data_IF_608898361033
#
_entry.id   IF_608898361033
#
_cell.length_a   1.000
_cell.length_b   1.000
_cell.length_c   1.000
_cell.angle_alpha   90.00
_cell.angle_beta   90.00
_cell.angle_gamma   90.00
#
_symmetry.space_group_name_H-M   'P 1'
#
loop_
_entity.id
_entity.type
_entity.pdbx_description
1 polymer ?
#
# COMPACT_ATOMS: atom_id res chain seq x y z
N UNK A 1 8.47 -4.72 5.13
CA UNK A 1 6.89 -4.60 5.07
C UNK A 1 6.81 -2.62 5.66
N UNK A 2 7.66 -1.65 5.45
CA UNK A 2 8.29 -0.64 4.78
C UNK A 2 8.87 -0.07 3.65
N UNK A 3 8.02 -0.67 2.39
CA UNK A 3 9.29 -0.58 1.01
C UNK A 3 10.45 -1.66 0.95
N UNK A 4 10.18 -2.89 2.02
CA UNK A 4 11.28 -3.51 1.47
C UNK A 4 10.49 -4.99 0.61
N UNK A 5 10.99 -4.47 -0.79
CA UNK A 5 10.60 -5.53 -1.71
C UNK A 5 11.02 -6.27 -2.51
N UNK A 6 10.85 -7.45 -2.59
CA UNK A 6 11.16 -8.47 -3.48
C UNK A 6 11.01 -8.92 -4.52
N UNK A 7 12.45 -8.58 -5.30
CA UNK A 7 12.24 -8.17 -6.54
C UNK A 7 11.98 -10.16 -7.51
N UNK A 8 11.61 -10.45 -8.69
CA UNK A 8 11.47 -11.68 -9.38
C UNK A 8 11.99 -11.19 -10.41
N UNK A 9 13.13 -12.11 -11.24
CA UNK A 9 13.85 -12.35 -12.20
C UNK A 9 14.20 -11.29 -12.90
N UNK A 10 14.73 -9.89 -12.19
CA UNK A 10 14.79 -9.00 -13.09
C UNK A 10 13.43 -7.62 -13.58
N UNK A 11 12.27 -8.48 -13.01
CA UNK A 11 11.26 -7.60 -13.67
C UNK A 11 10.51 -6.62 -12.00
N UNK A 12 10.54 -5.86 -12.67
CA UNK A 12 9.97 -4.69 -11.42
C UNK A 12 8.13 -5.12 -10.90
N UNK A 13 8.36 -5.32 -9.89
CA UNK A 13 6.40 -6.14 -9.61
C UNK A 13 5.81 -4.92 -9.83
N UNK A 14 4.79 -4.67 -10.52
CA UNK A 14 3.42 -3.94 -11.22
C UNK A 14 2.75 -3.27 -9.35
N UNK A 15 3.05 -2.06 -8.44
CA UNK A 15 2.98 -1.34 -7.75
C UNK A 15 1.83 -1.03 -7.49
N UNK A 16 1.18 -1.91 -6.11
CA UNK A 16 -0.14 -0.59 -6.09
C UNK A 16 0.06 -0.44 -4.56
N UNK A 17 -0.19 0.56 -4.26
CA UNK A 17 -0.33 1.70 -2.58
C UNK A 17 -0.91 1.16 -1.52
N UNK A 18 -1.76 -0.16 -1.86
CA UNK A 18 -2.23 -1.18 -1.04
C UNK A 18 -3.48 -2.04 -1.74
N UNK A 19 -3.39 -3.28 -1.36
CA UNK A 19 -5.27 -4.23 -2.19
C UNK A 19 -6.27 -3.77 -1.76
N UNK A 20 -6.53 -3.23 -3.22
CA UNK A 20 -8.41 -3.08 -3.49
C UNK A 20 -8.19 -3.58 -5.05
N UNK A 21 -9.07 -4.78 -4.99
CA UNK A 21 -8.99 -5.98 -5.83
C UNK A 21 -10.42 -5.87 -6.63
N UNK A 22 -10.63 -6.20 -7.83
CA UNK A 22 -11.63 -5.93 -8.78
C UNK A 22 -12.89 -6.62 -7.77
N UNK A 23 -12.63 -7.49 -7.14
CA UNK A 23 -13.31 -8.36 -6.04
C UNK A 23 -14.24 -7.36 -5.00
N UNK A 24 -12.82 -6.63 -4.60
CA UNK A 24 -13.76 -5.80 -3.32
C UNK A 24 -14.35 -4.73 -4.30
N UNK A 25 -14.15 -4.33 -4.87
CA UNK A 25 -14.72 -3.56 -5.97
C UNK A 25 -16.21 -3.58 -6.31
N UNK A 26 -16.18 -4.87 -6.79
CA UNK A 26 -17.62 -5.56 -7.12
C UNK A 26 -18.86 -5.76 -6.25
N UNK A 27 -18.33 -6.18 -4.76
CA UNK A 27 -19.01 -6.35 -3.60
C UNK A 27 -19.37 -5.23 -3.52
N UNK A 28 -18.73 -4.12 -3.71
CA UNK A 28 -19.02 -2.35 -3.48
C UNK A 28 -20.12 -1.92 -4.47
N UNK A 29 -20.55 -2.73 -5.56
CA UNK A 29 -21.34 -2.10 -6.77
C UNK A 29 -20.43 -1.39 -7.35
N UNK A 30 -19.24 -1.43 -7.68
CA UNK A 30 -18.60 -0.79 -8.37
C UNK A 30 -17.78 -1.85 -9.58
N UNK A 31 -18.66 -1.34 -10.85
CA UNK A 31 -17.94 -2.58 -12.06
C UNK A 31 -16.99 -1.40 -12.92
N UNK A 32 -15.92 -1.39 -13.77
CA UNK A 32 -14.71 -0.59 -14.15
C UNK A 32 -14.76 1.20 -13.49
N UNK A 33 -14.87 2.03 -14.29
CA UNK A 33 -14.68 3.46 -13.59
C UNK A 33 -16.20 4.03 -13.32
N UNK A 34 -17.72 3.00 -12.69
CA UNK A 34 -18.80 3.52 -12.43
C UNK A 34 -17.84 3.43 -11.13
N UNK A 35 -19.18 4.91 -10.26
CA UNK A 35 -18.61 4.93 -8.93
C UNK A 35 -20.39 4.33 -8.05
N UNK A 36 -20.73 4.01 -7.06
CA UNK A 36 -21.51 3.69 -6.23
C UNK A 36 -21.38 4.66 -4.75
N UNK A 37 -22.75 4.06 -4.44
CA UNK A 37 -22.67 4.17 -3.16
C UNK A 37 -22.39 4.02 -1.67
N UNK A 38 -21.84 3.08 -2.45
CA UNK A 38 -21.10 1.76 -1.33
C UNK A 38 -19.36 2.09 -1.34
N UNK A 39 -19.09 2.43 -2.55
CA UNK A 39 -17.86 2.48 -2.68
C UNK A 39 -17.68 4.02 -2.25
N UNK A 40 -18.42 4.95 -2.55
CA UNK A 40 -18.00 6.58 -2.17
C UNK A 40 -18.09 6.56 -0.39
N UNK A 41 -19.02 5.63 -0.06
CA UNK A 41 -18.71 5.45 1.65
C UNK A 41 -17.31 4.87 2.13
N UNK A 42 -17.41 4.05 1.33
CA UNK A 42 -16.01 3.04 1.30
C UNK A 42 -14.50 4.40 1.77
N UNK A 43 -14.52 5.10 0.38
CA UNK A 43 -13.77 6.46 0.51
C UNK A 43 -13.42 7.05 1.26
N UNK A 44 -14.69 7.72 1.99
CA UNK A 44 -15.13 8.51 2.59
C UNK A 44 -14.26 7.64 4.49
N UNK A 45 -14.75 6.33 4.53
CA UNK A 45 -14.60 5.68 6.08
C UNK A 45 -13.31 5.44 6.00
N UNK A 46 -12.53 5.22 4.16
CA UNK A 46 -11.22 5.19 4.69
C UNK A 46 -10.00 6.69 4.50
N UNK A 47 -10.46 7.50 4.21
CA UNK A 47 -10.16 8.88 4.68
C UNK A 47 -10.28 9.27 6.24
N UNK A 48 -10.95 9.15 6.57
CA UNK A 48 -11.43 9.32 7.94
C UNK A 48 -10.38 8.30 9.02
N UNK A 49 -10.32 7.26 8.38
CA UNK A 49 -9.34 6.37 9.00
C UNK A 49 -7.92 6.92 8.78
N UNK A 50 -7.51 7.00 7.32
CA UNK A 50 -6.36 7.99 7.20
C UNK A 50 -5.71 9.31 7.89
N UNK A 51 -6.94 9.30 8.25
CA UNK A 51 -6.86 11.46 9.02
C UNK A 51 -6.37 10.96 10.63
N UNK A 52 -7.73 9.86 10.63
CA UNK A 52 -7.17 9.49 12.38
C UNK A 52 -5.57 9.23 12.80
N UNK A 53 -5.04 8.59 11.95
CA UNK A 53 -3.83 7.55 11.92
C UNK A 53 -2.78 9.32 11.47
N UNK A 54 -2.78 9.85 10.59
CA UNK A 54 -2.17 11.07 10.48
C UNK A 54 -2.06 11.72 11.71
N UNK A 55 -3.09 12.06 12.96
CA UNK A 55 -3.44 12.92 13.59
C UNK A 55 -1.52 12.02 14.99
N UNK A 56 -2.07 11.13 14.89
CA UNK A 56 -1.07 9.81 15.55
C UNK A 56 0.60 10.35 14.68
N UNK A 57 1.15 10.52 13.82
CA UNK A 57 2.01 10.15 12.95
C UNK A 57 3.38 10.47 13.78
N UNK A 58 3.43 11.06 15.00
CA UNK A 58 4.68 11.47 15.65
C UNK A 58 4.92 9.70 16.81
N UNK A 59 3.62 9.34 17.09
CA UNK A 59 3.84 8.22 17.85
C UNK A 59 3.88 6.71 17.21
N UNK A 60 3.11 6.79 15.52
CA UNK A 60 3.84 5.67 14.49
C UNK A 60 5.01 5.70 14.28
N UNK A 61 5.59 6.58 14.18
CA UNK A 61 7.31 7.05 13.86
C UNK A 61 7.94 6.24 15.15
N UNK A 62 7.85 7.05 16.21
CA UNK A 62 8.62 6.34 17.01
C UNK A 62 8.03 5.05 17.96
N UNK A 63 7.11 4.46 17.45
CA UNK A 63 7.43 2.83 17.42
C UNK A 63 7.76 2.04 16.44
N UNK A 64 7.85 2.52 15.27
CA UNK A 64 8.50 1.86 14.38
C UNK A 64 10.48 2.37 14.67
N UNK A 65 10.19 3.17 14.75
CA UNK A 65 11.72 3.51 15.24
C UNK A 65 12.17 2.65 16.43
N UNK A 66 11.09 2.22 17.14
CA UNK A 66 11.90 1.43 18.42
C UNK A 66 11.99 0.01 17.89
N UNK A 67 10.96 -0.29 16.92
CA UNK A 67 11.17 -1.86 16.42
C UNK A 67 12.21 -1.94 15.43
N UNK A 68 12.87 -0.53 14.44
CA UNK A 68 14.55 -0.71 14.36
C UNK A 68 15.31 -1.56 15.30
N UNK A 69 15.43 -0.78 16.20
CA UNK A 69 16.16 -0.87 17.64
C UNK A 69 16.16 -1.93 18.19
N UNK A 70 15.64 -3.23 17.83
CA UNK A 70 15.33 -4.21 18.28
C UNK A 70 16.28 -5.38 17.44
N UNK A 71 16.41 -5.43 16.59
CA UNK A 71 17.11 -6.16 15.68
C UNK A 71 16.43 -7.40 14.75
N UNK A 72 14.95 -6.23 14.57
CA UNK A 72 14.25 -7.09 13.87
C UNK A 72 14.83 -6.92 12.04
N UNK A 73 15.38 -8.09 11.06
CA UNK A 73 16.04 -8.30 10.00
C UNK A 73 15.14 -7.60 9.05
N UNK A 74 13.46 -6.92 8.85
CA UNK A 74 12.72 -6.57 8.32
C UNK A 74 12.90 -5.35 8.04
N UNK A 75 13.64 -4.85 9.01
CA UNK A 75 13.46 -3.34 9.52
C UNK A 75 14.84 -2.94 9.96
N UNK A 76 15.95 -2.19 8.93
CA UNK A 76 16.94 -2.19 8.83
C UNK A 76 17.81 -0.90 8.72
N UNK A 77 16.37 0.16 8.01
CA UNK A 77 17.50 1.21 7.62
C UNK A 77 16.49 2.86 8.31
N UNK A 78 17.39 3.80 7.72
CA UNK A 78 16.24 5.06 8.03
C UNK A 78 15.57 5.09 6.95
N UNK A 79 15.55 4.65 5.48
CA UNK A 79 14.54 4.58 4.54
C UNK A 79 13.24 3.70 5.03
N UNK A 80 13.02 2.85 6.03
CA UNK A 80 12.08 2.71 6.62
C UNK A 80 10.89 3.05 6.71
N UNK A 81 11.74 4.48 8.05
CA UNK A 81 10.87 5.61 8.33
C UNK A 81 10.40 6.70 7.59
N UNK A 82 11.42 6.99 6.77
CA UNK A 82 10.88 8.09 5.50
C UNK A 82 9.95 7.65 4.42
N UNK A 83 9.77 6.22 4.27
CA UNK A 83 8.44 5.34 3.86
C UNK A 83 7.31 6.11 4.99
N UNK A 84 7.66 5.73 6.21
CA UNK A 84 5.85 5.74 7.09
C UNK A 84 5.99 7.00 6.64
N UNK A 85 6.67 8.19 6.72
CA UNK A 85 6.71 10.04 6.42
C UNK A 85 5.70 10.03 5.48
N UNK A 86 6.50 9.42 4.34
CA UNK A 86 5.91 9.48 2.81
C UNK A 86 4.22 9.02 2.56
N UNK A 87 4.39 7.90 3.52
CA UNK A 87 2.70 7.25 3.62
C UNK A 87 1.79 7.76 4.09
N UNK A 88 2.20 8.74 5.36
CA UNK A 88 1.35 9.64 6.07
C UNK A 88 1.54 10.97 5.92
N UNK A 89 1.98 11.60 4.49
CA UNK A 89 2.00 12.48 4.08
C UNK A 89 2.75 13.74 5.02
N UNK A 90 3.32 13.38 5.74
CA UNK A 90 3.80 14.16 6.71
C UNK A 90 4.13 15.94 6.43
N UNK A 91 3.85 16.62 6.78
CA UNK A 91 4.55 18.43 6.40
C UNK A 91 2.88 18.81 5.41
N UNK A 92 2.50 18.06 4.76
CA UNK A 92 1.45 18.59 3.82
C UNK A 92 -0.03 19.00 4.90
N UNK A 93 -0.92 19.74 4.44
CA UNK A 93 -2.14 19.83 5.41
C UNK A 93 -3.32 18.75 5.08
N UNK A 94 -4.03 18.79 5.95
CA UNK A 94 -5.16 17.73 5.61
C UNK A 94 -6.21 17.69 4.44
N UNK A 95 -6.55 18.40 4.00
CA UNK A 95 -7.01 18.59 2.49
C UNK A 95 -5.83 17.78 1.12
N UNK A 96 -4.31 18.04 1.26
CA UNK A 96 -3.52 17.91 0.71
C UNK A 96 -3.66 16.35 0.47
N UNK A 97 -3.37 15.58 1.88
CA UNK A 97 -3.32 14.24 2.37
C UNK A 97 -4.88 13.61 2.03
N UNK A 98 -5.94 14.14 1.97
CA UNK A 98 -7.02 13.36 2.08
C UNK A 98 -7.00 13.41 0.44
N UNK A 99 -6.70 14.08 -0.16
CA UNK A 99 -6.41 13.75 -2.02
C UNK A 99 -5.45 13.27 -2.37
N UNK A 100 -4.20 13.05 -1.26
CA UNK A 100 -3.46 11.95 -2.06
C UNK A 100 -3.57 10.90 -1.59
N UNK A 101 -4.49 10.29 -0.64
CA UNK A 101 -5.34 9.03 -0.57
C UNK A 101 -6.33 8.74 -1.49
N UNK A 102 -7.09 9.96 -1.46
CA UNK A 102 -8.00 9.42 -2.81
C UNK A 102 -7.43 9.08 -4.29
N UNK A 103 -6.14 9.92 -4.50
CA UNK A 103 -5.19 9.57 -5.28
C UNK A 103 -4.76 7.86 -5.44
N UNK A 104 -4.37 7.54 -4.65
CA UNK A 104 -3.84 6.00 -4.20
C UNK A 104 -4.80 5.42 -4.31
N UNK A 105 -6.19 5.57 -3.91
CA UNK A 105 -7.30 4.70 -4.06
C UNK A 105 -7.64 4.52 -5.60
N UNK A 106 -7.81 5.58 -6.63
CA UNK A 106 -8.27 5.04 -7.59
C UNK A 106 -6.52 4.53 -8.35
N UNK A 107 -5.69 4.94 -8.20
CA UNK A 107 -4.39 3.57 -8.28
C UNK A 107 -4.85 2.59 -8.45
N UNK A 108 -4.77 1.96 -7.08
CA UNK A 108 -5.65 0.84 -6.94
C UNK A 108 -6.33 0.45 -7.97
N UNK A 109 -7.53 1.07 -8.00
CA UNK A 109 -8.78 0.98 -8.85
C UNK A 109 -8.00 0.55 -10.36
N UNK A 110 -7.39 1.10 -11.19
CA UNK A 110 -6.67 1.29 -12.19
C UNK A 110 -5.96 0.40 -12.41
N UNK A 111 -5.11 -0.29 -11.65
CA UNK A 111 -4.36 -1.32 -11.69
C UNK A 111 -4.51 -2.52 -11.10
N UNK A 112 -5.99 -2.93 -10.80
CA UNK A 112 -6.69 -3.93 -10.37
C UNK A 112 -6.69 -5.10 -11.01
N UNK A 113 -6.49 -5.10 -12.16
CA UNK A 113 -6.54 -6.52 -13.48
C UNK A 113 -5.70 -6.63 -13.09
N UNK A 114 -4.23 -5.82 -13.59
CA UNK A 114 -3.00 -5.98 -14.34
C UNK A 114 -2.42 -6.73 -12.83
N UNK A 115 -2.79 -6.04 -11.38
CA UNK A 115 -2.53 -7.13 -10.00
C UNK A 115 -2.63 -8.54 -9.93
N UNK A 116 -4.11 -8.45 -10.10
CA UNK A 116 -4.77 -9.82 -10.30
C UNK A 116 -3.87 -10.97 -11.97
N UNK A 117 -4.15 -10.59 -12.51
CA UNK A 117 -3.52 -11.40 -13.70
C UNK A 117 -2.12 -11.50 -13.05
N UNK A 118 -1.17 -10.78 -12.43
CA UNK A 118 0.38 -11.01 -12.30
C UNK A 118 0.02 -12.36 -10.97
N UNK A 119 -0.35 -11.67 -10.24
CA UNK A 119 -0.93 -12.90 -9.02
C UNK A 119 -1.03 -14.50 -9.60
N UNK A 120 -2.48 -14.30 -10.45
CA UNK A 120 -2.51 -16.16 -11.13
C UNK A 120 -1.66 -16.56 -11.78
N UNK A 121 -0.84 -15.62 -12.65
CA UNK A 121 0.18 -16.24 -13.35
C UNK A 121 1.31 -16.54 -12.17
N UNK A 122 1.11 -16.20 -11.35
CA UNK A 122 2.48 -17.11 -10.35
C UNK A 122 2.26 -18.07 -9.56
N UNK A 123 0.74 -18.55 -9.32
CA UNK A 123 -0.20 -19.06 -8.72
C UNK A 123 -0.03 -20.23 -10.01
N UNK A 124 -0.31 -20.26 -10.80
CA UNK A 124 -0.51 -21.34 -12.19
C UNK A 124 0.43 -21.82 -12.67
N UNK A 125 1.91 -20.71 -13.03
CA UNK A 125 3.24 -21.16 -13.09
C UNK A 125 3.83 -22.03 -12.57
N UNK A 126 3.78 -22.00 -11.05
CA UNK A 126 4.89 -22.30 -10.06
C UNK A 126 5.59 -21.90 -9.77
N UNK A 127 6.30 -20.57 -9.99
CA UNK A 127 7.43 -19.92 -9.98
C UNK A 127 7.89 -20.10 -8.61
N UNK A 128 9.18 -20.95 -8.23
CA UNK A 128 9.51 -21.36 -6.76
C UNK A 128 10.91 -19.92 -6.78
N UNK A 129 10.22 -18.99 -5.15
CA UNK A 129 11.20 -18.43 -4.80
C UNK A 129 12.17 -18.57 -4.73
N UNK A 130 13.37 -17.92 -5.59
CA UNK A 130 14.68 -18.70 -5.47
C UNK A 130 15.11 -17.00 -4.54
N UNK A 131 15.23 -17.72 -3.20
CA UNK A 131 16.77 -17.39 -2.22
C UNK A 131 17.42 -16.31 -2.66
N UNK A 132 18.03 -15.21 -3.01
CA UNK A 132 19.27 -14.63 -2.97
C UNK A 132 19.18 -14.12 -1.56
N UNK A 133 20.00 -14.80 -1.29
CA UNK A 133 21.11 -14.59 0.37
C UNK A 133 21.66 -13.14 -0.53
N UNK A 134 22.34 -12.19 -0.87
CA UNK A 134 23.15 -11.04 -0.79
C UNK A 134 23.76 -11.04 0.04
N UNK A 135 25.23 -11.56 0.35
CA UNK A 135 26.10 -11.00 1.36
C UNK A 135 26.53 -9.41 1.74
#
# INVERSE_FOLDING_TARGET
ILGNYKSFLGINKERVPFVLTPDFLFVMGTSGKKTSLHFQKFQDVCVKAYLALRHHTNLLIILFSMMLMTGMPQLTSKEDIEYIRDALTVGKNEEDAKKYFLDQIEVCRDKGWTVQFNWFLHLVLGIKQGEKHSA
#
